data_IF_919086920473
#
_entry.id   IF_919086920473
#
_cell.length_a   1.000
_cell.length_b   1.000
_cell.length_c   1.000
_cell.angle_alpha   90.00
_cell.angle_beta   90.00
_cell.angle_gamma   90.00
#
_symmetry.space_group_name_H-M   'P 1'
#
loop_
_entity.id
_entity.type
_entity.pdbx_description
1 polymer ?
#
# COMPACT_ATOMS: atom_id res chain seq x y z
N UNK A 1 -29.51 -9.54 18.07
CA UNK A 1 -30.04 -8.55 17.72
C UNK A 1 -29.41 -7.54 17.42
N UNK A 2 -28.58 -7.35 16.05
CA UNK A 2 -28.28 -5.63 15.79
C UNK A 2 -29.04 -5.92 14.14
N UNK A 3 -29.37 -4.40 13.74
CA UNK A 3 -30.42 -4.57 12.13
C UNK A 3 -29.03 -4.01 11.09
N UNK A 4 -29.32 -4.57 10.12
CA UNK A 4 -28.42 -4.29 9.23
C UNK A 4 -28.46 -2.49 8.62
N UNK A 5 -27.87 -1.52 8.83
CA UNK A 5 -28.23 -0.16 8.10
C UNK A 5 -27.77 0.15 6.89
N UNK A 6 -29.33 0.22 6.18
CA UNK A 6 -29.34 0.22 4.92
C UNK A 6 -28.80 1.45 4.12
N UNK A 7 -28.12 1.01 3.20
CA UNK A 7 -27.09 1.81 2.06
C UNK A 7 -28.19 2.52 0.97
N UNK A 8 -29.21 3.36 1.70
CA UNK A 8 -29.76 3.84 0.57
C UNK A 8 -30.76 5.36 1.10
N UNK A 9 -29.62 6.37 1.24
CA UNK A 9 -29.71 7.90 1.13
C UNK A 9 -28.55 8.68 1.41
N UNK A 10 -28.32 8.57 -0.28
CA UNK A 10 -27.83 10.18 -0.34
C UNK A 10 -27.71 10.52 -2.09
N UNK A 11 -28.51 10.58 -2.50
CA UNK A 11 -28.67 10.71 -4.01
C UNK A 11 -29.34 12.21 -3.88
N UNK A 12 -29.06 13.47 -3.46
CA UNK A 12 -29.74 14.44 -3.21
C UNK A 12 -29.19 15.52 -3.08
N UNK A 13 -28.44 16.15 -4.03
CA UNK A 13 -28.14 17.82 -3.82
C UNK A 13 -27.47 17.81 -4.76
N UNK A 14 -28.07 18.21 -6.21
CA UNK A 14 -27.63 19.37 -7.04
C UNK A 14 -28.04 19.23 -8.54
N UNK A 15 -29.18 20.03 -7.94
CA UNK A 15 -30.05 20.00 -8.98
C UNK A 15 -30.65 21.54 -8.60
N UNK A 16 -29.79 22.97 -9.16
CA UNK A 16 -29.99 24.13 -9.51
C UNK A 16 -28.61 24.87 -9.27
N UNK A 17 -28.41 25.26 -10.54
CA UNK A 17 -27.48 26.69 -10.88
C UNK A 17 -28.34 26.85 -12.14
N UNK A 18 -29.30 28.17 -11.83
CA UNK A 18 -30.14 28.73 -12.21
C UNK A 18 -29.83 29.29 -13.88
N UNK A 19 -30.65 29.03 -14.89
CA UNK A 19 -30.72 29.57 -16.46
C UNK A 19 -30.79 31.46 -15.67
N UNK A 20 -29.86 32.11 -16.15
CA UNK A 20 -29.85 33.53 -16.51
C UNK A 20 -29.56 33.80 -17.95
N UNK A 21 -30.66 34.12 -18.61
CA UNK A 21 -30.59 34.36 -20.09
C UNK A 21 -30.44 35.73 -20.25
N UNK A 22 -29.09 36.09 -20.65
CA UNK A 22 -28.63 37.25 -20.91
C UNK A 22 -28.39 37.17 -22.92
N UNK A 23 -29.32 38.77 -23.15
CA UNK A 23 -28.82 38.88 -24.81
C UNK A 23 -27.79 39.33 -25.20
N UNK A 24 -27.31 38.02 -25.92
CA UNK A 24 -25.95 38.09 -26.74
C UNK A 24 -26.04 38.83 -28.14
N UNK A 25 -25.40 40.00 -27.95
CA UNK A 25 -25.54 40.84 -29.24
C UNK A 25 -24.40 40.22 -30.10
N UNK A 26 -24.47 40.06 -31.25
CA UNK A 26 -23.63 39.65 -32.41
C UNK A 26 -22.76 40.50 -32.42
N UNK A 27 -21.36 40.26 -32.04
CA UNK A 27 -19.99 40.96 -32.74
C UNK A 27 -19.23 39.73 -33.47
N UNK A 28 -19.02 40.39 -34.25
CA UNK A 28 -18.38 39.62 -35.65
C UNK A 28 -17.11 39.37 -35.00
N UNK A 29 -16.40 38.08 -34.74
CA UNK A 29 -15.12 38.02 -34.08
C UNK A 29 -14.38 37.00 -35.14
N UNK A 30 -13.53 37.04 -35.52
CA UNK A 30 -12.45 36.24 -36.48
C UNK A 30 -12.70 35.12 -36.13
N UNK A 31 -12.65 34.12 -36.78
CA UNK A 31 -12.35 32.20 -36.48
C UNK A 31 -10.84 32.42 -36.16
N UNK A 32 -10.98 32.26 -35.25
CA UNK A 32 -9.36 31.84 -34.10
C UNK A 32 -10.10 30.53 -33.79
N UNK A 33 -9.29 29.49 -34.98
CA UNK A 33 -9.40 27.67 -34.71
C UNK A 33 -9.11 27.39 -33.24
N UNK A 34 -10.62 27.60 -32.54
CA UNK A 34 -10.77 27.06 -31.24
C UNK A 34 -10.15 25.28 -31.34
N UNK A 35 -8.80 24.75 -30.90
CA UNK A 35 -8.61 23.26 -31.19
C UNK A 35 -9.82 22.66 -30.88
N UNK A 36 -10.25 21.76 -31.70
CA UNK A 36 -12.08 21.38 -31.48
C UNK A 36 -12.04 20.16 -30.23
N UNK A 37 -11.22 20.20 -29.55
CA UNK A 37 -11.14 19.62 -27.68
C UNK A 37 -10.13 19.74 -26.84
N UNK A 38 -10.55 21.09 -26.29
CA UNK A 38 -9.26 21.30 -25.04
C UNK A 38 -8.87 20.78 -24.46
N UNK A 39 -9.66 19.83 -23.42
CA UNK A 39 -9.69 18.53 -22.70
C UNK A 39 -9.75 17.33 -23.46
N UNK A 40 -9.58 16.94 -24.25
CA UNK A 40 -9.72 15.56 -24.69
C UNK A 40 -8.56 14.72 -24.15
N UNK A 41 -7.63 15.49 -23.74
CA UNK A 41 -6.76 13.89 -23.44
C UNK A 41 -6.89 14.09 -21.84
N UNK A 42 -7.77 14.82 -21.44
CA UNK A 42 -7.97 15.13 -19.99
C UNK A 42 -9.42 13.72 -19.95
N UNK A 43 -10.11 13.93 -20.90
CA UNK A 43 -10.91 12.95 -21.34
C UNK A 43 -10.95 11.43 -21.12
N UNK A 44 -9.88 11.18 -22.18
CA UNK A 44 -9.40 10.27 -22.42
C UNK A 44 -8.36 9.63 -21.11
N UNK A 45 -7.76 10.47 -20.02
CA UNK A 45 -7.25 10.34 -18.58
C UNK A 45 -8.11 9.52 -17.97
N UNK A 46 -9.33 10.47 -17.57
CA UNK A 46 -10.10 9.81 -16.84
C UNK A 46 -11.08 8.85 -16.97
N UNK A 47 -11.00 8.12 -18.82
CA UNK A 47 -11.36 6.68 -19.03
C UNK A 47 -10.46 5.65 -18.49
N UNK A 48 -9.15 6.32 -18.88
CA UNK A 48 -8.08 5.53 -18.60
C UNK A 48 -8.30 5.14 -17.33
N UNK A 49 -8.12 5.96 -16.17
CA UNK A 49 -8.17 5.57 -14.88
C UNK A 49 -9.65 4.97 -14.62
N UNK A 50 -10.55 4.83 -15.32
CA UNK A 50 -11.82 4.12 -14.68
C UNK A 50 -11.16 2.39 -14.96
N UNK A 51 -10.82 2.05 -16.21
CA UNK A 51 -10.48 1.00 -16.65
C UNK A 51 -9.40 0.16 -15.69
N UNK A 52 -8.38 0.86 -15.59
CA UNK A 52 -6.80 1.00 -14.96
C UNK A 52 -7.67 0.20 -13.01
N UNK A 53 -8.54 0.96 -12.88
CA UNK A 53 -9.36 0.96 -11.67
C UNK A 53 -9.93 -0.46 -11.42
N UNK A 54 -10.97 -0.46 -12.82
CA UNK A 54 -11.79 -1.43 -12.60
C UNK A 54 -11.38 -3.07 -12.84
N UNK A 55 -9.77 -2.46 -13.19
CA UNK A 55 -8.90 -3.85 -13.68
C UNK A 55 -8.28 -3.92 -12.27
N UNK A 56 -7.44 -3.41 -11.67
CA UNK A 56 -7.10 -3.66 -10.05
C UNK A 56 -8.11 -4.14 -9.28
N UNK A 57 -9.44 -3.48 -9.42
CA UNK A 57 -10.67 -3.84 -8.38
C UNK A 57 -11.37 -5.70 -8.35
N UNK A 58 -10.87 -5.67 -9.93
CA UNK A 58 -11.35 -7.36 -10.85
C UNK A 58 -9.95 -8.41 -10.04
N UNK A 59 -9.09 -7.95 -9.76
CA UNK A 59 -8.28 -8.60 -8.81
C UNK A 59 -8.00 -8.59 -7.50
N UNK A 60 -8.91 -8.38 -6.77
CA UNK A 60 -8.92 -8.87 -5.37
C UNK A 60 -9.71 -10.24 -5.28
N UNK A 61 -10.66 -10.53 -5.54
CA UNK A 61 -11.18 -11.54 -5.14
C UNK A 61 -10.38 -12.71 -5.66
N UNK A 62 -9.95 -12.98 -6.93
CA UNK A 62 -8.79 -13.98 -7.25
C UNK A 62 -7.32 -13.66 -6.26
N UNK A 63 -6.49 -12.67 -6.57
CA UNK A 63 -5.81 -12.55 -4.76
C UNK A 63 -6.11 -13.34 -3.77
N UNK A 64 -7.52 -12.84 -3.24
CA UNK A 64 -8.02 -13.24 -2.22
C UNK A 64 -7.78 -14.86 -1.87
N UNK A 65 -8.34 -15.62 -2.97
CA UNK A 65 -8.56 -17.20 -3.17
C UNK A 65 -7.13 -17.50 -3.28
N UNK A 66 -6.15 -17.04 -4.10
CA UNK A 66 -4.75 -17.68 -4.34
C UNK A 66 -4.15 -17.48 -3.10
N UNK A 67 -4.55 -16.27 -1.97
CA UNK A 67 -3.57 -16.41 -0.76
C UNK A 67 -4.11 -17.62 0.27
N UNK A 68 -5.71 -17.36 -0.10
CA UNK A 68 -6.08 -18.77 0.55
C UNK A 68 -6.04 -20.28 0.68
N UNK A 69 -5.45 -20.19 -0.93
CA UNK A 69 -5.48 -21.94 -0.98
C UNK A 69 -3.63 -21.93 -0.58
N UNK A 70 -2.69 -20.78 -0.45
CA UNK A 70 -1.68 -21.20 0.01
C UNK A 70 -1.68 -21.05 1.60
N UNK A 71 -2.14 -20.07 1.83
CA UNK A 71 -2.06 -20.64 3.63
C UNK A 71 -3.17 -22.02 3.66
N UNK A 72 -3.55 -22.46 3.52
CA UNK A 72 -4.17 -24.00 4.02
C UNK A 72 -2.79 -25.18 3.41
N UNK A 73 -1.60 -24.69 2.62
CA UNK A 73 -1.08 -25.75 2.26
C UNK A 73 0.60 -25.33 2.84
N UNK A 74 0.84 -24.10 3.65
CA UNK A 74 1.85 -23.43 3.85
C UNK A 74 2.22 -24.43 5.15
N UNK A 75 3.48 -25.24 4.94
CA UNK A 75 4.23 -25.65 5.84
C UNK A 75 4.43 -25.40 7.13
N UNK A 76 3.98 -26.06 8.72
CA UNK A 76 4.33 -25.54 9.61
C UNK A 76 5.28 -24.89 9.55
N UNK A 77 5.19 -23.51 10.96
CA UNK A 77 6.87 -22.82 10.99
C UNK A 77 7.17 -23.51 12.10
N UNK A 78 8.62 -24.03 11.56
CA UNK A 78 9.60 -24.60 12.90
C UNK A 78 10.01 -24.50 14.09
N UNK A 79 9.82 -25.25 15.18
CA UNK A 79 10.39 -24.89 16.71
C UNK A 79 11.55 -23.89 16.54
N UNK A 80 12.71 -24.37 15.81
CA UNK A 80 13.88 -23.51 15.67
C UNK A 80 13.35 -21.97 15.66
N UNK A 81 12.51 -21.36 14.98
CA UNK A 81 12.28 -19.83 14.76
C UNK A 81 11.17 -19.47 15.89
N UNK A 82 10.89 -20.41 16.69
CA UNK A 82 10.66 -19.43 18.45
C UNK A 82 11.67 -19.19 18.89
N UNK A 83 11.40 -17.91 19.55
CA UNK A 83 12.36 -17.42 20.85
C UNK A 83 12.36 -17.83 21.85
N UNK A 84 12.88 -18.55 22.45
CA UNK A 84 13.31 -19.04 23.55
C UNK A 84 13.76 -18.16 24.53
N UNK A 85 13.89 -18.53 26.18
CA UNK A 85 14.69 -17.44 26.83
C UNK A 85 16.22 -17.70 26.89
N UNK A 86 16.86 -18.83 26.11
CA UNK A 86 17.81 -19.09 25.77
C UNK A 86 18.35 -17.62 24.38
N UNK A 87 17.42 -17.29 23.58
CA UNK A 87 17.67 -16.41 22.14
C UNK A 87 17.69 -14.89 23.16
N UNK A 88 17.47 -14.68 24.25
CA UNK A 88 17.68 -13.26 24.72
C UNK A 88 18.82 -12.77 24.59
N UNK A 89 19.83 -13.15 24.08
CA UNK A 89 21.41 -12.68 24.15
C UNK A 89 21.43 -12.15 22.62
N UNK A 90 21.11 -13.09 21.73
CA UNK A 90 21.33 -12.53 20.30
C UNK A 90 19.62 -11.54 19.85
N UNK A 91 18.92 -11.04 20.89
CA UNK A 91 17.76 -9.83 21.01
C UNK A 91 18.49 -8.26 20.20
N UNK A 92 17.66 -8.59 18.87
CA UNK A 92 17.58 -7.28 18.22
C UNK A 92 16.81 -6.05 18.35
N UNK A 93 17.02 -6.02 20.29
CA UNK A 93 15.89 -4.97 20.90
C UNK A 93 14.90 -5.36 21.38
N UNK A 94 14.09 -4.42 22.30
CA UNK A 94 12.64 -5.46 22.78
C UNK A 94 11.72 -5.37 21.76
N UNK A 95 12.04 -4.58 20.58
CA UNK A 95 10.57 -4.63 19.65
C UNK A 95 10.50 -5.66 18.17
N UNK A 96 11.36 -6.37 18.15
CA UNK A 96 11.11 -7.17 17.09
C UNK A 96 11.68 -8.39 16.98
N UNK A 97 10.59 -8.81 17.51
CA UNK A 97 9.79 -10.36 17.48
C UNK A 97 7.93 -9.95 17.27
N UNK A 98 7.59 -10.60 16.62
CA UNK A 98 6.08 -11.27 16.36
C UNK A 98 5.61 -12.50 17.65
N UNK A 99 4.22 -12.07 17.50
CA UNK A 99 4.21 -13.09 19.27
C UNK A 99 2.81 -13.80 18.43
N UNK A 100 2.90 -15.35 19.02
CA UNK A 100 1.95 -16.29 18.25
C UNK A 100 1.79 -17.46 19.66
N UNK A 101 1.14 -18.18 19.43
CA UNK A 101 0.51 -19.34 19.77
C UNK A 101 1.32 -20.72 19.56
N UNK A 102 2.07 -21.27 20.21
CA UNK A 102 2.91 -22.61 19.90
C UNK A 102 1.66 -23.94 19.17
N UNK A 103 2.50 -24.80 18.58
CA UNK A 103 1.18 -25.81 18.67
C UNK A 103 1.25 -26.41 20.19
N UNK A 104 2.12 -26.35 20.56
CA UNK A 104 1.80 -26.64 22.35
C UNK A 104 0.84 -25.57 23.02
N UNK A 105 0.00 -24.87 22.57
CA UNK A 105 -0.67 -23.94 23.36
C UNK A 105 -0.10 -22.95 24.12
N UNK A 106 0.93 -22.54 23.65
CA UNK A 106 1.95 -22.14 24.89
C UNK A 106 2.07 -20.48 23.98
N UNK A 107 1.70 -19.08 24.22
CA UNK A 107 2.54 -18.34 23.67
C UNK A 107 3.98 -17.77 23.69
N UNK A 108 4.36 -17.79 22.72
CA UNK A 108 5.85 -17.44 22.20
C UNK A 108 6.04 -15.99 21.58
N UNK A 109 7.14 -15.60 21.71
CA UNK A 109 7.70 -15.36 20.26
C UNK A 109 8.42 -15.85 19.14
N UNK A 110 8.14 -15.14 18.19
CA UNK A 110 9.11 -15.96 16.59
C UNK A 110 9.43 -14.76 16.33
N UNK A 111 10.54 -15.40 15.27
CA UNK A 111 11.59 -14.63 13.97
C UNK A 111 10.80 -14.27 12.88
N UNK A 112 10.00 -13.06 12.58
CA UNK A 112 9.49 -13.01 11.66
C UNK A 112 10.60 -12.70 10.47
N UNK A 113 9.78 -12.57 8.82
CA UNK A 113 11.26 -12.30 8.03
C UNK A 113 12.34 -10.65 8.56
N UNK A 114 11.72 -9.81 8.68
CA UNK A 114 12.50 -8.71 9.11
C UNK A 114 13.30 -8.58 10.52
N UNK A 115 12.89 -9.54 11.51
CA UNK A 115 14.12 -10.19 12.47
C UNK A 115 15.08 -10.90 11.91
N UNK A 116 14.70 -11.79 10.77
CA UNK A 116 15.86 -12.44 10.25
C UNK A 116 16.81 -11.58 9.41
N UNK A 117 16.88 -10.63 8.51
CA UNK A 117 17.48 -9.84 8.08
C UNK A 117 18.12 -8.94 9.01
N UNK A 118 17.31 -8.72 9.95
CA UNK A 118 18.75 -7.77 10.95
C UNK A 118 19.72 -8.53 11.72
N UNK A 119 19.10 -10.22 11.78
CA UNK A 119 20.21 -10.92 12.07
C UNK A 119 21.15 -11.44 11.11
N UNK A 120 20.83 -11.22 10.04
CA UNK A 120 21.92 -11.34 8.88
C UNK A 120 22.73 -10.37 9.22
N UNK A 121 22.25 -8.75 8.97
CA UNK A 121 22.86 -7.37 9.37
C UNK A 121 23.91 -7.23 10.02
N UNK A 122 23.14 -8.00 11.14
CA UNK A 122 23.76 -7.94 12.65
C UNK A 122 25.32 -7.82 12.99
N UNK A 123 25.82 -7.28 13.78
CA UNK A 123 26.91 -7.70 14.14
C UNK A 123 27.22 -9.33 14.86
N UNK A 124 28.52 -9.63 14.63
CA UNK A 124 29.23 -11.07 15.46
C UNK A 124 28.20 -11.07 16.83
N UNK A 125 27.89 -12.03 17.10
CA UNK A 125 26.97 -11.87 18.73
C UNK A 125 28.17 -11.93 19.72
N UNK A 126 27.65 -11.40 20.76
CA UNK A 126 28.75 -11.30 22.28
C UNK A 126 27.77 -11.55 23.29
N UNK A 127 28.63 -11.74 24.26
CA UNK A 127 28.02 -11.86 25.84
C UNK A 127 29.03 -11.04 26.56
N UNK A 128 29.24 -10.91 28.01
CA UNK A 128 29.84 -10.02 28.65
C UNK A 128 30.54 -11.05 29.08
N UNK A 129 31.85 -10.82 29.35
CA UNK A 129 33.20 -11.70 29.60
C UNK A 129 32.42 -11.83 31.10
N UNK A 130 32.93 -13.40 31.54
CA UNK A 130 32.93 -13.19 33.01
C UNK A 130 34.34 -13.24 33.95
N UNK A 131 34.54 -11.36 33.64
CA UNK A 131 35.35 -10.89 34.63
C UNK A 131 35.45 -11.15 36.25
N UNK A 132 36.16 -10.67 37.35
CA UNK A 132 35.72 -10.93 38.25
C UNK A 132 35.20 -9.49 38.53
N UNK A 133 35.00 -8.89 40.16
CA UNK A 133 34.01 -8.30 40.07
C UNK A 133 34.16 -6.46 40.04
N UNK A 134 35.56 -6.20 39.72
CA UNK A 134 36.50 -5.24 39.26
C UNK A 134 36.22 -4.68 38.09
N UNK A 135 35.49 -4.87 36.92
CA UNK A 135 35.40 -4.02 35.78
C UNK A 135 33.93 -4.09 35.68
N UNK A 136 33.11 -2.53 35.19
CA UNK A 136 32.00 -2.21 34.92
C UNK A 136 31.66 -1.36 33.79
N UNK A 137 31.23 -1.34 33.11
CA UNK A 137 30.90 -3.37 32.58
C UNK A 137 32.19 -3.97 32.16
N UNK A 138 31.43 -4.98 32.07
CA UNK A 138 32.71 -6.52 31.81
C UNK A 138 32.66 -6.31 30.27
N UNK A 139 33.92 -6.51 29.53
CA UNK A 139 33.91 -6.47 28.67
C UNK A 139 33.27 -7.43 27.72
N UNK A 140 33.04 -7.01 26.37
CA UNK A 140 32.28 -7.67 25.56
C UNK A 140 32.79 -8.73 24.74
N UNK A 141 32.80 -10.19 25.03
CA UNK A 141 33.99 -11.05 24.31
C UNK A 141 32.50 -12.05 22.77
N UNK A 142 33.39 -12.65 22.06
CA UNK A 142 32.72 -13.30 21.13
C UNK A 142 32.25 -14.68 21.93
N UNK A 143 30.67 -14.69 21.31
CA UNK A 143 29.44 -16.08 21.77
C UNK A 143 29.70 -16.93 20.83
N UNK A 144 30.90 -17.61 20.48
CA UNK A 144 30.60 -18.77 19.08
C UNK A 144 29.17 -19.64 19.31
N UNK A 145 28.67 -19.91 20.69
CA UNK A 145 27.05 -20.28 20.57
C UNK A 145 25.98 -19.82 20.50
N UNK A 146 25.99 -18.79 21.04
CA UNK A 146 25.27 -17.56 20.23
C UNK A 146 25.26 -17.14 18.32
N UNK A 147 26.66 -16.92 17.76
CA UNK A 147 26.86 -17.07 16.36
C UNK A 147 26.21 -18.55 16.02
N UNK A 148 26.40 -19.43 16.26
CA UNK A 148 25.84 -20.57 15.61
C UNK A 148 24.89 -20.73 15.99
N UNK A 149 23.67 -20.27 16.62
CA UNK A 149 22.40 -20.14 16.68
C UNK A 149 21.51 -19.07 16.00
N UNK A 150 22.50 -18.02 15.65
CA UNK A 150 22.38 -16.76 14.94
C UNK A 150 22.18 -17.69 13.26
N UNK A 151 22.96 -18.46 13.26
CA UNK A 151 23.02 -18.81 11.90
C UNK A 151 22.18 -19.99 11.63
N UNK A 152 21.98 -21.13 12.71
CA UNK A 152 21.04 -21.62 12.75
C UNK A 152 19.40 -21.18 12.39
N UNK A 153 19.10 -20.03 12.87
CA UNK A 153 17.61 -19.57 12.93
C UNK A 153 17.38 -19.06 11.38
N UNK A 154 18.92 -18.19 10.76
CA UNK A 154 18.75 -17.91 9.43
C UNK A 154 18.63 -19.32 8.36
N UNK A 155 19.31 -20.19 8.63
CA UNK A 155 19.03 -21.07 7.97
C UNK A 155 18.15 -22.26 7.84
N UNK A 156 17.42 -21.96 9.40
CA UNK A 156 15.52 -22.78 9.01
C UNK A 156 14.62 -21.95 8.67
N UNK A 157 15.17 -20.24 8.28
CA UNK A 157 14.29 -19.63 7.94
C UNK A 157 13.92 -19.44 6.46
N UNK A 158 15.24 -19.53 6.23
CA UNK A 158 15.24 -19.48 4.51
C UNK A 158 14.77 -20.73 3.95
N UNK A 159 14.97 -22.27 4.84
CA UNK A 159 14.83 -23.23 4.09
C UNK A 159 13.22 -23.44 4.45
N UNK A 160 12.86 -22.85 5.09
CA UNK A 160 11.07 -22.83 5.63
C UNK A 160 10.17 -21.97 4.36
N UNK A 161 11.05 -20.61 4.06
CA UNK A 161 10.67 -20.05 3.40
C UNK A 161 10.67 -20.34 1.90
N UNK A 162 11.42 -20.33 1.47
CA UNK A 162 11.70 -21.68 0.17
C UNK A 162 10.43 -22.46 0.20
N UNK A 163 10.09 -23.35 1.01
CA UNK A 163 8.28 -24.19 1.11
C UNK A 163 7.81 -23.24 1.03
N UNK A 164 7.66 -22.08 1.89
CA UNK A 164 6.21 -21.73 1.39
C UNK A 164 6.20 -21.06 -0.08
N UNK A 165 7.55 -20.30 -0.01
CA UNK A 165 7.46 -19.63 -1.92
C UNK A 165 7.25 -20.68 -2.35
N UNK A 166 7.69 -21.85 -2.72
CA UNK A 166 7.14 -23.36 -4.16
C UNK A 166 5.42 -23.71 -3.53
N UNK A 167 4.93 -23.49 -2.73
CA UNK A 167 3.57 -23.44 -2.29
C UNK A 167 2.97 -22.32 -3.19
N UNK A 168 2.96 -21.25 -2.76
CA UNK A 168 2.76 -19.74 -3.69
C UNK A 168 2.97 -19.80 -5.08
N UNK A 169 3.92 -20.19 -5.65
CA UNK A 169 4.23 -20.74 -6.82
C UNK A 169 3.36 -21.33 -7.46
N UNK A 170 3.14 -22.75 -6.93
CA UNK A 170 2.38 -23.75 -7.51
C UNK A 170 0.85 -23.50 -7.13
N UNK A 171 0.48 -22.66 -6.37
CA UNK A 171 -1.26 -22.51 -5.89
C UNK A 171 -1.47 -20.95 -7.01
N UNK A 172 -0.59 -20.42 -7.77
CA UNK A 172 -0.31 -19.08 -8.18
C UNK A 172 -0.28 -17.96 -7.52
N UNK A 173 -0.27 -17.44 -6.29
CA UNK A 173 -0.09 -16.42 -5.41
C UNK A 173 0.88 -15.92 -6.06
N UNK A 174 1.97 -15.98 -6.24
CA UNK A 174 3.35 -15.18 -6.65
C UNK A 174 2.57 -14.51 -7.80
N UNK A 175 1.87 -15.08 -8.90
CA UNK A 175 1.71 -14.55 -9.86
C UNK A 175 0.48 -13.67 -9.83
N UNK A 176 -0.37 -14.00 -8.47
CA UNK A 176 -1.82 -13.20 -8.32
C UNK A 176 -1.08 -12.20 -7.66
N UNK A 177 -0.08 -11.75 -7.25
CA UNK A 177 0.42 -10.46 -6.30
C UNK A 177 1.27 -9.99 -7.54
N UNK A 178 2.14 -10.01 -8.15
CA UNK A 178 2.69 -9.58 -9.07
C UNK A 178 1.59 -9.07 -10.78
N UNK A 179 0.06 -9.26 -10.85
CA UNK A 179 -0.66 -8.70 -11.76
C UNK A 179 -1.16 -7.99 -10.87
N UNK A 180 -1.42 -8.02 -9.57
CA UNK A 180 -1.86 -7.18 -8.69
C UNK A 180 -1.00 -5.21 -8.83
N UNK A 181 0.32 -6.13 -8.43
CA UNK A 181 1.51 -5.01 -8.48
C UNK A 181 1.80 -3.92 -10.07
N UNK A 182 1.74 -4.60 -10.49
CA UNK A 182 1.61 -4.40 -11.99
C UNK A 182 0.60 -3.23 -12.21
N UNK A 183 -0.61 -3.97 -11.97
CA UNK A 183 -2.18 -3.07 -11.97
C UNK A 183 -2.01 -1.92 -11.28
N UNK A 184 -1.66 -2.27 -9.78
CA UNK A 184 -1.47 -0.98 -9.12
C UNK A 184 -0.56 0.25 -9.52
N UNK A 185 0.54 -0.50 -9.72
CA UNK A 185 1.36 0.75 -10.69
C UNK A 185 1.20 1.34 -11.90
N UNK A 186 0.21 0.75 -12.89
CA UNK A 186 -0.87 1.48 -13.94
C UNK A 186 -1.53 2.02 -13.89
N UNK A 187 -2.22 1.99 -12.24
CA UNK A 187 -3.49 2.69 -11.82
C UNK A 187 -2.62 4.32 -10.99
N UNK A 188 -1.81 4.24 -10.59
CA UNK A 188 -0.75 5.04 -9.64
C UNK A 188 -0.44 6.10 -10.75
N UNK A 189 0.30 5.64 -11.93
CA UNK A 189 0.79 5.93 -12.98
C UNK A 189 -0.60 6.90 -13.85
N UNK A 190 -1.27 6.76 -14.13
CA UNK A 190 -2.55 7.23 -14.19
C UNK A 190 -3.01 8.44 -13.44
N UNK A 191 -3.11 7.86 -12.20
CA UNK A 191 -3.20 8.92 -11.22
C UNK A 191 -2.49 10.24 -10.96
N UNK A 192 -1.10 9.93 -11.24
CA UNK A 192 -0.01 10.58 -11.02
C UNK A 192 -0.41 12.22 -11.97
N UNK A 193 -0.51 11.47 -13.08
CA UNK A 193 -0.95 12.51 -14.42
C UNK A 193 -1.90 12.72 -14.30
N UNK A 194 -3.26 12.84 -13.85
CA UNK A 194 -4.56 12.90 -13.73
C UNK A 194 -4.44 14.31 -12.85
N UNK A 195 -3.59 13.96 -11.85
CA UNK A 195 -3.34 14.98 -11.18
C UNK A 195 -2.28 16.48 -11.49
N UNK A 196 -1.84 16.63 -12.13
CA UNK A 196 -0.69 17.34 -12.64
C UNK A 196 -1.84 17.66 -13.88
N UNK A 197 -2.76 17.38 -14.73
CA UNK A 197 -3.44 18.00 -15.53
C UNK A 197 -4.42 18.54 -15.82
N UNK A 198 -4.43 19.93 -16.08
CA UNK A 198 -5.34 21.23 -16.01
C UNK A 198 -6.72 20.72 -16.79
N UNK A 199 -7.57 20.94 -16.26
CA UNK A 199 -8.79 21.51 -16.79
C UNK A 199 -8.84 22.58 -17.78
N UNK A 200 -9.20 22.75 -18.65
CA UNK A 200 -9.06 24.01 -19.53
C UNK A 200 -10.85 24.47 -19.76
N UNK A 201 -11.75 23.75 -19.48
CA UNK A 201 -13.01 24.21 -20.10
C UNK A 201 -13.80 23.54 -18.42
N UNK A 202 -14.79 24.18 -18.47
CA UNK A 202 -15.83 24.13 -17.41
C UNK A 202 -16.35 22.35 -17.62
N UNK A 203 -16.36 21.63 -18.53
CA UNK A 203 -16.37 20.37 -18.73
C UNK A 203 -15.52 19.72 -17.85
N UNK A 204 -14.52 20.13 -18.49
CA UNK A 204 -13.00 19.47 -17.99
C UNK A 204 -13.18 19.91 -16.13
N UNK A 205 -13.30 21.04 -16.01
CA UNK A 205 -13.01 21.61 -14.14
C UNK A 205 -14.70 20.34 -13.71
N UNK A 206 -15.87 20.19 -14.55
CA UNK A 206 -16.66 19.56 -13.61
C UNK A 206 -16.02 17.79 -13.75
N UNK A 207 -16.15 17.23 -14.65
CA UNK A 207 -15.54 15.46 -14.67
C UNK A 207 -14.09 15.24 -13.69
N UNK A 208 -13.28 16.28 -13.54
CA UNK A 208 -11.82 16.43 -12.74
C UNK A 208 -12.36 16.53 -11.21
N UNK A 209 -13.48 16.81 -10.67
CA UNK A 209 -14.09 17.47 -9.85
C UNK A 209 -14.49 16.27 -9.20
N UNK A 210 -15.71 15.17 -10.01
CA UNK A 210 -15.98 14.35 -9.81
C UNK A 210 -14.83 13.24 -9.62
N UNK A 211 -14.05 13.04 -10.16
CA UNK A 211 -13.14 12.56 -10.14
C UNK A 211 -12.08 12.32 -8.63
N UNK A 212 -12.06 13.97 -8.29
CA UNK A 212 -11.23 14.20 -6.99
C UNK A 212 -12.40 13.56 -5.95
N UNK A 213 -13.47 13.85 -6.11
CA UNK A 213 -14.48 13.27 -5.30
C UNK A 213 -14.57 11.65 -5.08
N UNK A 214 -14.52 10.58 -6.09
CA UNK A 214 -14.48 9.65 -5.89
C UNK A 214 -13.37 8.93 -5.54
N UNK A 215 -11.86 10.00 -5.27
CA UNK A 215 -10.78 9.51 -4.74
C UNK A 215 -10.96 9.52 -3.36
N UNK A 216 -11.67 10.94 -2.60
CA UNK A 216 -11.78 11.36 -1.41
C UNK A 216 -12.89 10.28 -0.54
N UNK A 217 -13.68 9.53 -1.96
CA UNK A 217 -14.77 8.93 -0.88
C UNK A 217 -14.32 7.32 -0.34
N UNK A 218 -13.11 6.80 -1.39
CA UNK A 218 -11.96 5.78 -0.42
C UNK A 218 -11.18 6.01 0.52
N UNK A 219 -11.61 6.71 1.10
CA UNK A 219 -10.51 7.06 2.54
C UNK A 219 -8.92 6.92 2.55
N UNK A 220 -8.41 7.13 1.21
CA UNK A 220 -6.83 6.71 0.78
C UNK A 220 -6.80 8.66 1.38
N UNK A 221 -5.73 8.41 1.78
CA UNK A 221 -5.20 9.66 2.71
C UNK A 221 -4.47 10.34 1.47
N UNK A 222 -5.12 11.63 1.04
CA UNK A 222 -4.66 11.91 -0.43
C UNK A 222 -5.08 14.07 0.38
N UNK A 223 -4.78 13.62 1.41
CA UNK A 223 -4.89 15.48 1.69
C UNK A 223 -4.62 16.51 0.86
N UNK A 224 -3.45 15.94 0.38
CA UNK A 224 -2.99 16.90 -1.06
C UNK A 224 -3.37 16.80 -2.18
N UNK A 225 -4.41 16.24 -2.40
CA UNK A 225 -5.16 16.55 -3.81
C UNK A 225 -6.46 17.54 -4.15
N UNK A 226 -7.01 17.64 -2.52
CA UNK A 226 -8.53 18.38 -2.40
C UNK A 226 -7.46 19.93 -2.78
N UNK A 227 -6.38 20.21 -2.20
CA UNK A 227 -5.30 21.22 -1.82
C UNK A 227 -5.65 21.56 -3.56
N UNK A 228 -4.80 20.82 -4.14
CA UNK A 228 -4.06 20.71 -5.61
C UNK A 228 -5.27 20.70 -6.54
N UNK A 229 -6.34 20.37 -6.56
CA UNK A 229 -7.86 20.22 -7.55
C UNK A 229 -8.05 22.03 -6.94
N UNK A 230 -7.84 22.53 -5.68
CA UNK A 230 -8.73 24.01 -5.18
C UNK A 230 -7.49 24.99 -5.96
N UNK A 231 -6.22 24.69 -6.19
CA UNK A 231 -5.49 25.62 -6.76
C UNK A 231 -5.97 25.78 -8.02
N UNK A 232 -6.32 24.64 -8.69
CA UNK A 232 -6.77 24.40 -10.30
C UNK A 232 -8.04 25.00 -10.57
N UNK A 233 -8.85 25.24 -9.77
CA UNK A 233 -10.09 26.41 -9.61
C UNK A 233 -9.97 27.30 -9.74
N UNK A 234 -8.67 27.63 -8.61
CA UNK A 234 -8.32 29.22 -8.80
C UNK A 234 -7.57 29.99 -9.85
N UNK A 235 -7.10 29.20 -10.27
CA UNK A 235 -6.16 29.19 -12.02
C UNK A 235 -7.29 29.47 -12.47
N UNK A 236 -8.10 28.58 -12.83
CA UNK A 236 -9.01 28.53 -13.75
C UNK A 236 -9.77 30.06 -13.83
N UNK A 237 -10.40 30.55 -12.52
CA UNK A 237 -11.31 31.68 -12.72
C UNK A 237 -10.54 33.18 -12.92
N UNK A 238 -8.58 32.91 -12.39
CA UNK A 238 -8.34 33.77 -12.83
C UNK A 238 -7.90 34.42 -14.30
N UNK A 239 -7.88 33.51 -15.19
CA UNK A 239 -7.92 33.17 -16.48
C UNK A 239 -9.00 34.11 -17.14
N UNK A 240 -10.29 33.83 -16.70
CA UNK A 240 -11.78 34.36 -17.15
C UNK A 240 -11.78 35.76 -17.22
N UNK A 241 -10.92 36.65 -16.16
CA UNK A 241 -11.01 37.50 -15.46
C UNK A 241 -10.48 38.94 -16.89
#
# INVERSE_FOLDING_TARGET
MNAPVTRRALLGATAAVGAMSLPVLAEAAIPVSVPANLDAELFALLDRWREARAAWDATDVPLCEAQDRARADYPPMPDALWSGSRDLHIHLGAEATGRGVLPSGRVGSYFLPGDVEKLRAGPPVTRWATVGDDVDPPPREPDPRGEARRQEIIATHDHWWAKRKAVEDAVGYTAAIEQAEALAEAWDAVDDTLRLHQPHTVAGLARKAAWVADCLSQEIGRDDLAAGFARQVAAFSGVTS
#
